data_IF_330381442243
#
_entry.id   IF_330381442243
#
_cell.length_a   1.000
_cell.length_b   1.000
_cell.length_c   1.000
_cell.angle_alpha   90.00
_cell.angle_beta   90.00
_cell.angle_gamma   90.00
#
_symmetry.space_group_name_H-M   'P 1'
#
loop_
_entity.id
_entity.type
_entity.pdbx_description
1 polymer ?
#
# COMPACT_ATOMS: atom_id res chain seq x y z
N UNK A 1 10.23 -11.06 -0.39
CA UNK A 1 8.36 -10.45 -1.38
C UNK A 1 8.35 -9.04 -1.16
N UNK A 2 8.16 -8.06 -0.27
CA UNK A 2 8.01 -6.88 0.39
C UNK A 2 9.24 -5.89 -0.38
N UNK A 3 10.35 -6.60 -0.23
CA UNK A 3 11.78 -5.94 -0.53
C UNK A 3 12.44 -5.58 -1.63
N UNK A 4 12.29 -6.92 -2.33
CA UNK A 4 12.10 -7.12 -3.57
C UNK A 4 11.17 -6.15 -4.60
N UNK A 5 9.85 -5.95 -4.10
CA UNK A 5 9.16 -4.70 -4.65
C UNK A 5 9.52 -3.27 -4.65
N UNK A 6 10.27 -3.12 -3.46
CA UNK A 6 10.86 -1.95 -2.89
C UNK A 6 11.84 -1.06 -4.03
N UNK A 7 12.32 -2.39 -3.83
CA UNK A 7 13.61 -2.24 -4.95
C UNK A 7 13.73 -1.92 -6.00
N UNK A 8 12.82 -2.56 -6.86
CA UNK A 8 12.44 -2.52 -8.40
C UNK A 8 11.80 -0.95 -8.55
N UNK A 9 10.93 -0.70 -7.70
CA UNK A 9 10.41 0.69 -7.44
C UNK A 9 11.54 1.69 -7.71
N UNK A 10 12.23 1.50 -6.84
CA UNK A 10 13.68 2.48 -6.44
C UNK A 10 14.43 2.34 -7.71
N UNK A 11 14.74 1.36 -8.63
CA UNK A 11 15.24 1.37 -9.76
C UNK A 11 14.54 1.60 -10.88
N UNK A 12 13.57 1.98 -11.47
CA UNK A 12 12.36 2.17 -11.72
C UNK A 12 12.58 3.82 -11.82
N UNK A 13 12.10 4.69 -10.51
CA UNK A 13 12.52 5.58 -10.51
C UNK A 13 13.88 5.95 -10.85
N UNK A 14 15.10 5.74 -11.00
CA UNK A 14 16.26 6.22 -10.68
C UNK A 14 16.56 5.60 -12.53
N UNK A 15 15.74 4.91 -12.94
CA UNK A 15 15.24 4.85 -14.33
C UNK A 15 15.02 5.64 -15.27
N UNK A 16 14.13 6.46 -14.26
CA UNK A 16 13.15 7.87 -14.72
C UNK A 16 14.18 9.00 -14.91
N UNK A 17 14.83 8.94 -13.69
CA UNK A 17 15.15 10.14 -13.31
C UNK A 17 16.50 10.21 -14.56
N UNK A 18 16.92 9.46 -14.83
CA UNK A 18 17.96 9.25 -16.17
C UNK A 18 17.20 9.46 -17.56
N UNK A 19 16.32 9.08 -17.88
CA UNK A 19 15.56 9.04 -19.02
C UNK A 19 14.98 10.09 -19.09
N UNK A 20 14.28 11.60 -17.76
CA UNK A 20 13.88 12.47 -18.41
C UNK A 20 15.83 13.49 -18.68
N UNK A 21 16.74 13.15 -18.41
CA UNK A 21 17.80 14.00 -18.66
C UNK A 21 18.35 13.76 -20.10
N UNK A 22 17.86 12.52 -20.45
CA UNK A 22 18.14 12.29 -22.30
C UNK A 22 17.05 11.98 -22.25
N UNK A 23 16.26 13.16 -22.83
CA UNK A 23 14.70 13.00 -23.54
C UNK A 23 14.40 11.93 -24.81
N UNK A 24 14.25 10.58 -25.13
CA UNK A 24 13.68 9.89 -25.47
C UNK A 24 12.35 10.44 -26.08
N UNK A 25 12.14 10.48 -27.43
CA UNK A 25 10.77 11.22 -28.01
C UNK A 25 9.94 11.48 -27.29
N UNK A 26 8.73 12.24 -27.34
CA UNK A 26 7.81 12.88 -26.14
C UNK A 26 6.72 11.89 -25.81
N UNK A 27 6.60 10.59 -26.45
CA UNK A 27 5.82 9.42 -26.58
C UNK A 27 5.90 8.60 -25.72
N UNK A 28 7.23 7.81 -25.97
CA UNK A 28 7.52 7.17 -24.76
C UNK A 28 7.95 7.75 -23.70
N UNK A 29 8.53 8.86 -23.12
CA UNK A 29 8.60 9.73 -22.15
C UNK A 29 7.03 9.96 -21.66
N UNK A 30 6.35 10.28 -22.24
CA UNK A 30 4.75 10.03 -21.48
C UNK A 30 4.06 9.04 -21.40
N UNK A 31 4.41 7.68 -21.82
CA UNK A 31 4.22 6.63 -21.31
C UNK A 31 5.07 5.90 -19.96
N UNK A 32 6.35 6.52 -20.12
CA UNK A 32 6.94 6.66 -18.66
C UNK A 32 6.71 7.75 -17.74
N UNK A 33 6.28 8.60 -17.77
CA UNK A 33 5.38 9.38 -16.71
C UNK A 33 4.02 8.88 -16.05
N UNK A 34 3.00 8.40 -17.28
CA UNK A 34 2.09 7.91 -16.73
C UNK A 34 2.01 6.50 -15.69
N UNK A 35 3.14 5.77 -16.39
CA UNK A 35 3.49 4.76 -15.26
C UNK A 35 4.12 4.97 -14.42
N UNK A 36 4.83 5.94 -14.22
CA UNK A 36 5.90 6.31 -13.01
C UNK A 36 5.05 6.99 -11.80
N UNK A 37 3.26 7.64 -12.35
CA UNK A 37 1.90 8.35 -11.12
C UNK A 37 1.07 7.28 -10.86
N UNK A 38 1.22 5.93 -11.51
CA UNK A 38 0.09 4.74 -11.01
C UNK A 38 1.26 4.34 -10.43
N UNK A 39 2.78 4.09 -10.73
CA UNK A 39 3.56 3.19 -9.92
C UNK A 39 2.95 4.09 -8.17
N UNK A 40 3.46 5.24 -8.23
CA UNK A 40 3.25 6.41 -7.25
C UNK A 40 2.15 6.18 -6.28
N UNK A 41 0.90 6.19 -6.75
CA UNK A 41 -0.32 6.19 -6.41
C UNK A 41 -1.00 5.38 -6.04
N UNK A 42 -0.15 3.70 -6.34
CA UNK A 42 0.07 2.68 -5.68
C UNK A 42 0.72 2.60 -3.87
N UNK A 43 1.95 3.18 -4.21
CA UNK A 43 2.60 2.74 -3.24
C UNK A 43 2.56 3.98 -2.01
N UNK A 44 2.04 5.08 -2.76
CA UNK A 44 1.19 6.30 -1.84
C UNK A 44 -0.08 5.56 -0.95
N UNK A 45 -0.95 4.98 -1.51
CA UNK A 45 -2.28 4.16 -1.30
C UNK A 45 -1.56 3.05 0.38
N UNK A 46 -0.69 2.34 0.00
CA UNK A 46 0.36 1.32 0.47
C UNK A 46 0.49 2.25 2.24
N UNK A 47 1.37 3.36 1.66
CA UNK A 47 1.61 4.07 2.64
C UNK A 47 1.24 5.22 3.69
N UNK A 48 -0.37 4.82 2.93
CA UNK A 48 -1.41 5.91 3.87
C UNK A 48 -2.13 4.89 4.48
N UNK A 49 -2.32 3.74 3.64
CA UNK A 49 -3.10 2.51 4.57
C UNK A 49 -2.12 2.17 5.60
N UNK A 50 -0.60 2.08 5.50
CA UNK A 50 0.24 1.72 6.63
C UNK A 50 0.25 2.73 7.54
N UNK A 51 0.17 4.21 7.30
CA UNK A 51 0.32 4.88 8.48
C UNK A 51 -1.54 5.17 8.96
N UNK A 52 -1.83 5.27 8.48
CA UNK A 52 -3.93 4.99 8.79
C UNK A 52 -3.61 3.88 9.71
N UNK A 53 -3.36 2.61 9.63
CA UNK A 53 -3.48 2.07 10.45
C UNK A 53 -2.47 1.98 11.55
N UNK A 54 -1.21 2.59 11.47
CA UNK A 54 -0.66 3.38 12.53
C UNK A 54 -1.55 4.13 13.89
N UNK A 55 -2.30 5.00 13.24
CA UNK A 55 -2.50 6.24 13.79
C UNK A 55 -4.39 5.92 14.18
N UNK A 56 -4.89 4.83 13.08
CA UNK A 56 -6.03 4.43 13.69
C UNK A 56 -6.12 3.35 14.72
N UNK A 57 -5.01 2.28 14.40
CA UNK A 57 -4.58 1.37 15.79
C UNK A 57 -3.99 1.62 16.88
N UNK A 58 -4.29 2.98 17.04
CA UNK A 58 -4.36 3.20 18.90
C UNK A 58 -5.76 3.67 19.12
N UNK A 59 -6.67 3.48 17.65
CA UNK A 59 -7.92 3.90 18.12
C UNK A 59 -9.21 3.22 17.57
N UNK A 60 -8.54 1.97 17.51
CA UNK A 60 -9.67 0.88 16.67
C UNK A 60 -9.25 -0.12 17.70
N UNK A 61 -10.54 -0.26 18.77
CA UNK A 61 -10.79 -1.31 20.15
C UNK A 61 -10.86 -2.80 19.15
N UNK A 62 -9.94 -3.71 20.01
CA UNK A 62 -9.68 -5.26 19.24
C UNK A 62 -10.89 -5.90 18.64
N UNK A 63 -11.63 -6.20 17.88
CA UNK A 63 -11.79 -6.86 17.25
C UNK A 63 -12.23 -8.29 18.52
N UNK A 64 -13.64 -7.91 18.87
CA UNK A 64 -14.21 -8.94 20.08
C UNK A 64 -13.82 -10.51 19.88
N UNK A 65 -12.90 -10.77 19.95
CA UNK A 65 -12.97 -12.38 20.44
C UNK A 65 -14.13 -13.05 20.94
N UNK A 66 -14.80 -13.19 20.06
CA UNK A 66 -15.90 -14.80 20.35
C UNK A 66 -17.10 -13.86 20.69
N UNK A 67 -18.13 -13.47 19.74
CA UNK A 67 -19.49 -14.14 19.83
C UNK A 67 -19.25 -15.36 19.08
N UNK A 68 -20.48 -16.17 20.05
CA UNK A 68 -21.07 -16.48 21.34
C UNK A 68 -20.48 -17.42 22.63
N UNK A 69 -20.71 -16.87 23.74
CA UNK A 69 -20.80 -18.30 24.39
C UNK A 69 -22.14 -18.54 24.14
N UNK A 70 -22.81 -19.78 23.28
CA UNK A 70 -23.94 -19.94 23.03
C UNK A 70 -24.36 -21.38 24.59
N UNK A 71 -23.45 -21.61 25.41
CA UNK A 71 -23.46 -22.31 27.01
C UNK A 71 -24.40 -21.64 27.55
N UNK A 72 -25.30 -20.53 27.37
CA UNK A 72 -25.75 -20.05 28.52
C UNK A 72 -27.11 -19.42 28.24
N UNK A 73 -27.71 -20.57 27.92
CA UNK A 73 -29.58 -20.86 27.21
C UNK A 73 -29.90 -22.44 27.63
N UNK A 74 -29.51 -23.12 28.95
CA UNK A 74 -29.94 -24.50 29.48
C UNK A 74 -29.88 -24.66 30.82
N UNK A 75 -28.72 -24.11 31.15
CA UNK A 75 -28.28 -24.17 32.74
C UNK A 75 -29.48 -23.31 33.39
N UNK A 76 -30.93 -23.45 33.34
CA UNK A 76 -32.14 -22.59 34.20
C UNK A 76 -31.94 -24.12 35.06
N UNK A 77 -32.41 -24.01 36.52
CA UNK A 77 -33.05 -25.27 37.01
C UNK A 77 -33.92 -25.72 37.02
#
# INVERSE_FOLDING_TARGET
MKIAFGAIVIVFFLVQMFTRTYPFGGMLQTGLDLLAIVLLAVVATIGLGYLADRVLGKAAPPPRKNEPPKDLKGSLP
#
